data_IF_399458592596
#
_entry.id   IF_399458592596
#
_cell.length_a   1.000
_cell.length_b   1.000
_cell.length_c   1.000
_cell.angle_alpha   90.00
_cell.angle_beta   90.00
_cell.angle_gamma   90.00
#
_symmetry.space_group_name_H-M   'P 1'
#
loop_
_entity.id
_entity.type
_entity.pdbx_description
1 polymer ?
#
# COMPACT_ATOMS: atom_id res chain seq x y z
N UNK A 1 -0.43 76.21 23.03
CA UNK A 1 1.18 75.75 22.71
C UNK A 1 0.83 74.07 23.29
N UNK A 2 0.35 73.78 24.22
CA UNK A 2 0.52 72.24 24.95
C UNK A 2 -0.18 71.19 24.08
N UNK A 3 -1.30 71.66 23.52
CA UNK A 3 -1.91 71.00 22.40
C UNK A 3 -1.26 70.47 21.01
N UNK A 4 -0.63 71.07 20.26
CA UNK A 4 0.04 70.73 19.04
C UNK A 4 1.28 69.90 19.55
N UNK A 5 1.63 70.09 20.72
CA UNK A 5 2.84 69.41 21.02
C UNK A 5 2.15 67.67 21.43
N UNK A 6 1.27 67.69 22.23
CA UNK A 6 0.43 66.30 22.08
C UNK A 6 -0.11 66.07 20.56
N UNK A 7 -0.55 66.25 19.62
CA UNK A 7 -0.86 66.12 18.84
C UNK A 7 0.25 65.33 17.92
N UNK A 8 1.13 65.78 17.57
CA UNK A 8 2.36 65.52 17.11
C UNK A 8 3.26 64.09 17.78
N UNK A 9 2.87 63.78 19.28
CA UNK A 9 3.28 62.70 19.66
C UNK A 9 2.67 61.87 19.73
N UNK A 10 1.20 61.75 19.16
CA UNK A 10 0.30 60.58 19.02
C UNK A 10 0.65 60.39 17.37
N UNK A 11 0.84 61.57 16.61
CA UNK A 11 0.95 60.93 15.17
C UNK A 11 2.06 59.97 14.86
N UNK A 12 3.64 60.31 15.64
CA UNK A 12 4.54 59.85 15.66
C UNK A 12 3.91 58.41 16.37
N UNK A 13 3.61 58.39 17.29
CA UNK A 13 3.04 56.90 18.27
C UNK A 13 2.77 56.40 16.78
N UNK A 14 1.47 56.97 16.48
CA UNK A 14 0.69 55.92 15.47
C UNK A 14 2.01 55.36 14.14
N UNK A 15 2.37 56.61 13.82
CA UNK A 15 3.57 56.25 12.58
C UNK A 15 4.36 54.95 12.98
N UNK A 16 5.08 54.76 13.99
CA UNK A 16 5.79 54.00 14.52
C UNK A 16 5.07 52.45 15.11
N UNK A 17 3.72 52.39 15.47
CA UNK A 17 2.69 51.02 15.20
C UNK A 17 2.45 50.91 14.24
N UNK A 18 2.15 51.68 13.58
CA UNK A 18 1.72 51.23 11.87
C UNK A 18 2.88 50.68 11.09
N UNK A 19 4.43 51.16 11.48
CA UNK A 19 5.45 50.88 11.05
C UNK A 19 5.97 49.19 11.52
N UNK A 20 5.88 49.21 12.86
CA UNK A 20 6.03 48.34 13.42
C UNK A 20 4.90 46.86 12.96
N UNK A 21 3.44 47.34 12.41
CA UNK A 21 2.91 46.27 11.96
C UNK A 21 2.70 45.79 10.76
N UNK A 22 3.45 46.98 10.06
CA UNK A 22 4.08 46.22 8.36
C UNK A 22 5.57 45.50 8.65
N UNK A 23 6.20 45.53 9.89
CA UNK A 23 7.57 44.51 9.84
C UNK A 23 6.78 43.13 10.43
N UNK A 24 5.90 43.60 11.15
CA UNK A 24 5.73 42.05 12.16
C UNK A 24 4.74 41.08 10.91
N UNK A 25 4.21 42.00 10.01
CA UNK A 25 3.20 41.14 8.55
C UNK A 25 4.41 41.02 7.38
N UNK A 26 5.93 41.89 7.10
CA UNK A 26 6.41 41.18 6.12
C UNK A 26 7.28 40.52 6.78
N UNK A 27 7.65 40.27 8.11
CA UNK A 27 9.04 38.84 8.87
C UNK A 27 7.55 37.99 8.97
N UNK A 28 6.50 37.97 9.30
CA UNK A 28 5.76 36.49 9.15
C UNK A 28 6.05 35.72 8.11
N UNK A 29 6.99 34.94 8.23
CA UNK A 29 7.06 34.08 7.27
C UNK A 29 5.68 32.71 7.14
N UNK A 30 5.11 32.90 6.21
CA UNK A 30 4.11 32.35 5.82
C UNK A 30 4.11 30.90 5.77
N UNK A 31 5.64 30.41 5.29
CA UNK A 31 5.87 29.52 5.26
C UNK A 31 4.93 28.30 6.57
N UNK A 32 5.08 28.71 7.50
CA UNK A 32 4.15 27.70 8.28
C UNK A 32 2.82 27.29 8.20
N UNK A 33 2.22 28.03 7.48
CA UNK A 33 0.62 27.28 7.27
C UNK A 33 0.64 26.13 5.97
N UNK A 34 0.05 25.28 6.53
CA UNK A 34 0.09 23.64 5.65
C UNK A 34 -0.98 24.29 4.65
N UNK A 35 -0.30 23.12 3.54
CA UNK A 35 -1.27 23.42 2.04
C UNK A 35 -2.57 23.02 2.19
N UNK A 36 -3.67 23.18 1.75
CA UNK A 36 -5.13 22.42 2.19
C UNK A 36 -4.65 20.99 1.57
N UNK A 37 -4.90 20.89 0.69
CA UNK A 37 -4.50 19.27 -0.58
C UNK A 37 -3.78 19.48 -1.64
N UNK A 38 -3.48 18.25 -2.14
CA UNK A 38 -3.25 18.29 -3.81
C UNK A 38 -2.57 17.15 -3.89
N UNK A 39 -1.64 16.66 -5.45
CA UNK A 39 -1.73 15.79 -5.40
C UNK A 39 0.31 16.11 -7.33
N UNK A 40 0.49 14.63 -6.88
CA UNK A 40 1.66 15.00 -8.14
C UNK A 40 0.81 14.42 -9.57
N UNK A 41 1.74 14.42 -10.34
CA UNK A 41 0.93 13.81 -11.73
C UNK A 41 1.01 12.60 -11.80
N UNK A 42 1.90 11.52 -11.35
CA UNK A 42 1.79 10.27 -10.97
C UNK A 42 2.11 9.97 -9.73
N UNK A 43 2.47 8.67 -9.09
CA UNK A 43 2.59 7.85 -8.13
C UNK A 43 3.79 7.62 -7.66
N UNK A 44 4.47 7.52 -8.66
CA UNK A 44 5.97 7.27 -8.19
C UNK A 44 6.94 7.73 -9.59
N UNK A 45 7.97 7.69 -9.45
CA UNK A 45 9.31 8.64 -9.98
C UNK A 45 10.48 8.11 -9.79
N UNK A 46 11.67 8.29 -10.93
CA UNK A 46 12.88 7.84 -10.76
C UNK A 46 13.38 9.02 -10.16
N UNK A 47 15.05 8.82 -9.36
CA UNK A 47 15.37 10.02 -8.78
C UNK A 47 16.46 10.90 -9.41
N UNK A 48 16.04 10.97 -11.07
CA UNK A 48 16.43 11.70 -12.13
C UNK A 48 14.68 12.53 -13.02
N UNK A 49 14.11 12.36 -12.52
CA UNK A 49 12.31 12.63 -12.84
C UNK A 49 11.86 14.22 -12.78
N UNK A 50 11.34 14.95 -13.44
CA UNK A 50 10.48 16.15 -12.71
C UNK A 50 9.39 15.46 -12.13
N UNK A 51 9.32 15.47 -10.86
CA UNK A 51 8.12 15.86 -10.49
C UNK A 51 7.19 17.09 -10.43
N UNK A 52 5.60 17.05 -11.37
CA UNK A 52 4.68 18.51 -11.29
C UNK A 52 3.50 18.11 -10.41
N UNK A 53 3.61 19.34 -9.28
CA UNK A 53 2.52 18.99 -8.60
C UNK A 53 1.60 20.04 -8.57
N UNK A 54 0.36 19.93 -8.00
CA UNK A 54 -0.52 20.73 -8.16
C UNK A 54 -1.44 20.95 -7.07
N UNK A 55 -0.68 22.07 -6.42
CA UNK A 55 -1.04 22.21 -4.61
C UNK A 55 -2.39 22.78 -4.85
N UNK A 56 -3.46 22.92 -3.73
CA UNK A 56 -4.17 23.58 -3.30
C UNK A 56 -3.99 24.26 -1.97
N UNK A 57 -3.74 25.62 -2.14
CA UNK A 57 -2.90 26.80 -0.83
C UNK A 57 -4.39 27.04 -0.10
N UNK A 58 -3.88 28.05 1.16
CA UNK A 58 -4.79 28.73 1.34
C UNK A 58 -4.47 30.06 0.64
N UNK A 59 -3.10 30.62 0.32
CA UNK A 59 -2.97 31.72 -0.26
C UNK A 59 -2.53 31.61 -1.44
N UNK A 60 -3.67 32.92 -2.39
CA UNK A 60 -3.24 32.62 -3.80
C UNK A 60 -2.13 33.55 -4.28
N UNK A 61 -1.23 32.44 -5.15
CA UNK A 61 -0.20 33.82 -6.15
C UNK A 61 1.10 34.16 -5.29
N UNK A 62 1.10 33.36 -4.47
CA UNK A 62 2.57 33.29 -3.80
C UNK A 62 4.11 32.53 -4.00
N UNK A 63 5.00 32.57 -3.54
CA UNK A 63 5.88 32.02 -3.76
C UNK A 63 5.90 30.85 -1.99
N UNK A 64 5.82 29.71 -2.58
CA UNK A 64 6.16 28.57 -1.55
C UNK A 64 7.23 27.87 -1.42
N UNK A 65 7.65 27.65 -0.18
CA UNK A 65 8.83 26.60 0.00
C UNK A 65 7.95 25.32 0.41
N UNK A 66 8.10 23.99 -0.15
CA UNK A 66 7.42 22.89 0.09
C UNK A 66 8.72 21.86 0.90
N UNK A 67 8.66 21.00 1.37
CA UNK A 67 9.31 19.97 2.12
C UNK A 67 9.16 18.90 1.67
N UNK A 68 9.89 18.12 0.58
CA UNK A 68 9.94 16.41 0.48
C UNK A 68 10.34 15.87 1.25
N UNK A 69 9.44 15.34 2.23
CA UNK A 69 10.43 14.19 3.21
C UNK A 69 10.45 13.12 2.69
N UNK A 70 11.24 12.20 3.58
CA UNK A 70 11.44 10.71 3.44
C UNK A 70 10.76 10.00 4.43
N UNK A 71 9.75 9.34 4.48
CA UNK A 71 8.81 9.15 5.62
C UNK A 71 9.42 7.77 6.50
N UNK A 72 10.92 7.36 6.11
CA UNK A 72 11.25 6.64 7.11
C UNK A 72 12.77 6.78 7.79
N UNK A 73 13.55 7.50 7.01
CA UNK A 73 14.61 8.45 7.63
C UNK A 73 14.70 9.88 7.80
N UNK A 74 13.58 10.70 8.10
CA UNK A 74 12.93 12.00 7.96
C UNK A 74 14.12 12.98 7.35
N UNK A 75 14.75 12.41 6.03
CA UNK A 75 15.51 12.92 5.02
C UNK A 75 15.06 14.06 4.89
N UNK A 76 14.80 15.35 4.14
CA UNK A 76 14.15 16.38 3.86
C UNK A 76 15.09 16.88 2.87
N UNK A 77 14.30 17.85 1.93
CA UNK A 77 14.60 18.84 0.93
C UNK A 77 13.41 19.65 0.50
N UNK A 78 13.52 21.03 0.82
CA UNK A 78 12.84 21.98 0.22
C UNK A 78 12.86 22.70 -1.38
N UNK A 79 11.90 22.80 -1.73
CA UNK A 79 11.95 22.99 -3.25
C UNK A 79 10.75 24.63 -3.18
N UNK A 80 11.06 25.87 -4.01
CA UNK A 80 10.19 26.59 -3.58
C UNK A 80 8.96 26.28 -5.61
N UNK A 81 8.15 26.70 -5.35
CA UNK A 81 7.52 26.54 -6.33
C UNK A 81 5.86 27.70 -6.18
N UNK A 82 4.94 27.39 -7.26
CA UNK A 82 3.88 28.47 -7.02
C UNK A 82 2.52 28.14 -5.86
N UNK A 83 2.23 28.82 -4.69
CA UNK A 83 1.32 28.50 -4.09
C UNK A 83 -0.03 29.12 -4.74
N UNK A 84 -1.43 28.34 -4.71
CA UNK A 84 -2.62 28.72 -5.93
C UNK A 84 -3.70 28.10 -5.19
N UNK A 85 -4.45 29.30 -4.82
CA UNK A 85 -5.78 28.38 -3.97
C UNK A 85 -6.60 27.83 -5.15
N UNK A 86 -7.05 26.74 -5.20
CA UNK A 86 -7.38 26.17 -6.25
C UNK A 86 -8.88 26.00 -5.72
N UNK A 87 -10.23 25.96 -7.17
CA UNK A 87 -11.43 25.30 -6.65
C UNK A 87 -11.12 24.19 -7.21
N UNK A 88 -12.28 23.16 -6.82
CA UNK A 88 -12.38 21.63 -7.23
C UNK A 88 -13.58 21.27 -8.63
N UNK A 89 -13.21 21.12 -9.28
CA UNK A 89 -14.06 20.72 -10.33
C UNK A 89 -15.26 20.20 -10.13
N UNK A 90 -16.70 20.29 -10.69
CA UNK A 90 -17.71 19.57 -10.41
C UNK A 90 -17.53 18.23 -11.19
N UNK A 91 -17.88 17.30 -10.15
CA UNK A 91 -17.44 15.76 -10.40
C UNK A 91 -15.63 15.77 -10.63
N UNK A 92 -15.21 15.85 -10.04
CA UNK A 92 -13.47 15.97 -9.47
C UNK A 92 -13.47 14.63 -9.57
N UNK A 93 -13.75 13.56 -8.85
CA UNK A 93 -13.61 11.83 -8.30
C UNK A 93 -13.46 11.44 -9.64
N UNK A 94 -14.12 11.68 -10.50
CA UNK A 94 -14.31 11.23 -12.31
C UNK A 94 -13.61 12.20 -13.37
N UNK A 95 -13.58 13.29 -13.32
CA UNK A 95 -12.39 13.96 -14.15
C UNK A 95 -11.78 14.75 -13.82
N UNK A 96 -10.99 14.38 -12.45
CA UNK A 96 -9.74 15.04 -11.83
C UNK A 96 -10.23 16.40 -11.29
N UNK A 97 -9.13 16.96 -10.04
CA UNK A 97 -9.82 18.11 -9.44
C UNK A 97 -9.42 19.32 -10.45
N UNK A 98 -8.82 19.85 -10.98
CA UNK A 98 -8.81 20.52 -12.30
C UNK A 98 -7.58 21.48 -12.18
N UNK A 99 -7.55 21.65 -10.65
CA UNK A 99 -6.29 22.25 -10.38
C UNK A 99 -5.02 22.49 -11.54
N UNK A 100 -4.46 23.69 -11.66
CA UNK A 100 -3.47 24.58 -11.93
C UNK A 100 -2.11 23.68 -11.65
N UNK A 101 -1.14 23.62 -12.37
CA UNK A 101 0.33 23.12 -12.16
C UNK A 101 0.85 24.49 -11.22
N UNK A 102 1.37 23.85 -10.37
CA UNK A 102 2.27 24.74 -9.36
C UNK A 102 3.74 25.11 -9.38
N UNK A 103 3.89 23.48 -9.66
CA UNK A 103 5.01 24.28 -10.06
C UNK A 103 5.53 22.40 -10.61
N UNK A 104 6.99 22.08 -10.83
CA UNK A 104 7.43 21.44 -11.00
C UNK A 104 9.11 20.50 -10.27
N UNK A 105 9.23 20.02 -9.32
CA UNK A 105 10.39 19.84 -8.45
C UNK A 105 11.76 18.17 -9.43
N UNK A 106 12.31 18.45 -9.35
CA UNK A 106 13.51 18.01 -10.11
C UNK A 106 13.90 17.07 -9.26
N UNK A 107 13.57 15.60 -9.09
CA UNK A 107 14.33 14.94 -8.06
C UNK A 107 15.98 14.21 -8.53
N UNK A 108 16.75 14.49 -7.82
CA UNK A 108 18.04 14.46 -8.24
C UNK A 108 18.91 13.87 -7.03
N UNK A 109 18.83 12.43 -6.78
CA UNK A 109 19.89 11.43 -5.80
C UNK A 109 18.84 11.51 -4.76
N UNK A 110 17.55 11.56 -4.54
CA UNK A 110 17.01 10.85 -3.76
C UNK A 110 17.04 9.24 -3.89
N UNK A 111 17.35 8.38 -2.80
CA UNK A 111 17.35 7.43 -2.62
C UNK A 111 15.85 6.40 -3.30
N UNK A 112 15.68 5.16 -3.19
CA UNK A 112 14.32 4.69 -3.31
C UNK A 112 13.71 4.46 -2.10
N UNK A 113 12.41 5.07 -2.03
CA UNK A 113 11.70 5.24 -0.98
C UNK A 113 10.02 5.55 -0.91
N UNK A 114 9.63 5.69 0.25
CA UNK A 114 8.24 6.34 -0.07
C UNK A 114 8.36 8.16 0.64
N UNK A 115 7.92 8.77 0.03
CA UNK A 115 8.18 10.64 0.39
C UNK A 115 6.80 11.08 0.30
N UNK A 116 6.75 12.22 1.78
CA UNK A 116 5.40 13.00 1.29
C UNK A 116 6.27 14.62 1.30
N UNK A 117 5.20 15.66 0.32
CA UNK A 117 5.22 16.85 0.02
C UNK A 117 4.73 17.14 1.25
N UNK A 118 5.12 18.41 2.22
CA UNK A 118 4.50 19.04 2.76
C UNK A 118 3.19 18.19 3.60
N UNK A 119 3.82 17.19 4.12
CA UNK A 119 3.06 15.57 4.88
C UNK A 119 2.07 15.37 4.21
N UNK A 120 1.47 15.85 3.38
CA UNK A 120 0.32 15.45 2.64
C UNK A 120 -0.02 14.82 1.29
N UNK A 121 1.08 14.95 0.31
CA UNK A 121 1.22 14.68 -1.12
C UNK A 121 2.08 13.25 -1.01
N UNK A 122 1.76 12.38 -1.16
CA UNK A 122 2.37 11.05 -1.30
C UNK A 122 2.98 10.83 -2.78
N UNK A 123 4.58 10.58 -2.59
CA UNK A 123 5.14 10.09 -3.95
C UNK A 123 6.36 9.02 -3.20
N UNK A 124 6.50 8.24 -5.11
CA UNK A 124 7.18 7.08 -4.39
C UNK A 124 8.71 7.52 -5.30
N UNK A 125 9.66 7.46 -4.81
CA UNK A 125 11.14 6.91 -5.10
C UNK A 125 11.43 5.58 -5.92
N UNK A 126 11.73 5.68 -6.86
CA UNK A 126 12.30 4.18 -7.75
C UNK A 126 13.33 4.03 -7.67
N UNK A 127 13.42 2.46 -7.51
CA UNK A 127 14.97 2.72 -7.79
C UNK A 127 15.45 2.73 -9.80
N UNK A 128 16.80 3.36 -10.30
CA UNK A 128 16.83 3.11 -11.21
C UNK A 128 16.12 1.93 -12.30
N UNK A 129 15.61 1.72 -13.44
CA UNK A 129 15.21 0.76 -14.10
C UNK A 129 16.09 -0.41 -14.67
N UNK A 130 17.25 -0.27 -14.73
CA UNK A 130 18.49 -1.05 -14.91
C UNK A 130 19.04 -1.80 -13.31
N UNK A 131 18.86 -1.48 -12.68
CA UNK A 131 19.49 -1.29 -11.02
C UNK A 131 18.55 -2.81 -10.67
N UNK A 132 19.26 -3.96 -10.31
CA UNK A 132 18.86 -5.56 -9.48
C UNK A 132 18.94 -4.35 -7.90
N UNK A 133 18.11 -5.32 -7.74
CA UNK A 133 17.39 -5.03 -5.84
C UNK A 133 16.94 -6.36 -5.75
N UNK A 134 17.49 -6.50 -4.77
CA UNK A 134 17.01 -7.66 -3.64
C UNK A 134 15.29 -7.71 -3.33
N UNK A 135 14.48 -6.88 -2.94
CA UNK A 135 13.22 -6.72 -2.40
C UNK A 135 13.18 -5.35 -3.24
N UNK A 136 12.22 -5.41 -4.06
CA UNK A 136 11.08 -4.66 -3.97
C UNK A 136 9.70 -4.44 -3.58
N UNK A 137 9.50 -3.31 -2.14
CA UNK A 137 8.02 -3.24 -1.85
C UNK A 137 7.39 -2.53 -2.65
N UNK A 138 6.09 -3.09 -2.85
CA UNK A 138 5.06 -2.28 -3.81
C UNK A 138 4.14 -2.29 -2.47
N UNK A 139 3.64 -0.51 -3.17
CA UNK A 139 2.77 0.10 -2.03
C UNK A 139 1.57 0.43 -3.10
N UNK A 140 0.40 -0.02 -2.16
CA UNK A 140 -1.27 -0.51 -2.81
C UNK A 140 -2.10 1.25 -3.10
N UNK A 141 -0.76 2.02 -4.45
CA UNK A 141 -2.05 3.33 -4.56
C UNK A 141 -3.09 2.74 -5.31
N UNK A 142 -3.36 2.02 -5.69
CA UNK A 142 -4.99 1.61 -6.22
C UNK A 142 -5.99 1.38 -5.72
N UNK A 143 -5.14 1.14 -3.91
CA UNK A 143 -6.33 0.68 -2.98
C UNK A 143 -6.49 2.38 -1.94
N UNK A 144 -5.38 2.97 -2.46
CA UNK A 144 -5.71 4.23 -1.80
C UNK A 144 -6.59 4.69 -2.61
N UNK A 145 -6.95 4.87 -3.90
CA UNK A 145 -7.73 5.51 -4.79
C UNK A 145 -8.81 4.93 -4.42
N UNK A 146 -8.97 3.46 -4.87
CA UNK A 146 -10.68 2.84 -4.71
C UNK A 146 -11.35 3.13 -3.40
N UNK A 147 -10.29 3.66 -2.39
CA UNK A 147 -11.39 3.81 -1.28
C UNK A 147 -11.30 5.72 -0.85
N UNK A 148 -10.23 6.38 -1.31
CA UNK A 148 -10.42 7.83 -1.22
C UNK A 148 -11.93 8.50 -1.50
N UNK A 149 -12.52 9.53 -0.86
CA UNK A 149 -14.19 9.57 -1.46
C UNK A 149 -13.51 11.25 -1.77
N UNK A 150 -12.33 11.52 -2.02
CA UNK A 150 -11.88 12.85 -2.84
C UNK A 150 -12.56 13.29 -4.05
N UNK A 151 -13.29 14.35 -4.18
CA UNK A 151 -14.07 14.72 -5.18
C UNK A 151 -15.44 14.63 -4.86
N UNK A 152 -16.08 13.43 -4.09
CA UNK A 152 -16.99 13.37 -3.35
C UNK A 152 -17.37 11.87 -3.67
N UNK A 153 -16.42 10.65 -4.26
CA UNK A 153 -17.43 9.40 -4.75
C UNK A 153 -15.93 8.36 -4.50
N UNK A 154 -15.78 7.38 -3.81
CA UNK A 154 -14.69 6.51 -3.91
C UNK A 154 -15.64 4.91 -4.51
N UNK A 155 -15.21 3.78 -5.02
CA UNK A 155 -15.45 2.86 -5.15
C UNK A 155 -16.54 1.95 -4.19
N UNK A 156 -17.04 2.62 -3.08
CA UNK A 156 -17.78 1.88 -1.81
C UNK A 156 -18.75 3.01 -1.74
N UNK A 157 -20.10 1.84 -1.98
CA UNK A 157 -21.38 3.22 -1.40
C UNK A 157 -21.23 4.04 -0.47
N UNK A 158 -20.89 3.21 0.71
CA UNK A 158 -20.73 4.21 1.80
C UNK A 158 -19.89 4.86 2.13
N UNK A 159 -18.73 4.74 1.53
CA UNK A 159 -17.83 5.84 1.29
C UNK A 159 -18.04 7.07 0.32
N UNK A 160 -19.36 7.18 0.34
CA UNK A 160 -19.33 7.81 -1.02
C UNK A 160 -20.74 9.00 -1.31
N UNK A 161 -20.76 10.28 -1.66
CA UNK A 161 -21.73 10.72 -1.45
C UNK A 161 -22.88 10.23 -2.59
N UNK A 162 -24.14 10.59 -1.73
CA UNK A 162 -25.34 9.81 -1.77
C UNK A 162 -25.64 8.45 -1.71
N UNK A 163 -24.60 7.97 -1.23
CA UNK A 163 -24.46 6.53 -1.00
C UNK A 163 -24.20 5.27 -2.33
N UNK A 164 -23.67 6.12 -3.48
CA UNK A 164 -23.90 5.87 -4.34
C UNK A 164 -22.35 5.96 -4.58
N UNK A 165 -21.82 4.12 -5.11
CA UNK A 165 -20.69 4.21 -5.31
C UNK A 165 -19.98 4.61 -7.28
N UNK A 166 -18.77 5.02 -7.09
CA UNK A 166 -18.34 5.45 -8.98
C UNK A 166 -18.31 4.26 -8.71
N UNK A 167 -18.04 4.25 -10.35
CA UNK A 167 -17.71 3.04 -11.47
C UNK A 167 -16.37 3.56 -12.09
N UNK A 168 -15.79 4.69 -12.05
CA UNK A 168 -14.64 5.26 -12.79
C UNK A 168 -14.15 6.58 -11.74
N UNK A 169 -12.58 6.48 -11.82
CA UNK A 169 -12.14 7.49 -10.68
C UNK A 169 -10.59 8.16 -11.33
N UNK A 170 -10.40 9.14 -11.22
CA UNK A 170 -9.31 9.72 -11.55
C UNK A 170 -7.99 9.51 -10.92
N UNK A 171 -6.76 9.38 -11.32
CA UNK A 171 -5.53 10.10 -10.95
C UNK A 171 -5.44 11.02 -10.31
N UNK A 172 -5.90 11.81 -11.04
CA UNK A 172 -5.75 13.96 -10.33
C UNK A 172 -6.62 14.13 -9.46
N UNK A 173 -6.38 13.69 -8.58
CA UNK A 173 -7.14 14.09 -6.99
C UNK A 173 -5.86 13.36 -5.80
N UNK A 174 -5.94 14.36 -4.61
CA UNK A 174 -5.13 13.72 -3.70
C UNK A 174 -6.01 12.72 -2.79
N UNK A 175 -4.64 11.95 -2.42
CA UNK A 175 -4.33 10.80 -2.13
C UNK A 175 -3.81 10.60 -0.46
N UNK A 176 -4.38 10.17 0.25
CA UNK A 176 -3.69 9.94 1.73
C UNK A 176 -2.91 8.22 1.93
N UNK A 177 -2.28 8.32 2.42
CA UNK A 177 -1.38 6.86 2.58
C UNK A 177 -1.62 7.17 4.44
N UNK A 178 -1.66 5.52 4.74
CA UNK A 178 -2.09 5.08 6.02
C UNK A 178 -0.34 4.75 7.04
N UNK A 179 -0.81 4.38 8.20
CA UNK A 179 -0.11 4.26 9.31
C UNK A 179 1.10 2.90 8.46
N UNK A 180 0.47 1.79 7.82
CA UNK A 180 1.03 0.92 7.22
C UNK A 180 2.40 1.62 6.17
N UNK A 181 1.93 2.51 5.80
CA UNK A 181 3.68 3.03 4.86
C UNK A 181 4.74 2.99 5.97
N UNK A 182 4.44 3.95 6.71
CA UNK A 182 5.10 4.43 7.87
C UNK A 182 6.12 3.38 8.99
N UNK A 183 5.34 2.39 9.35
CA UNK A 183 5.73 1.22 9.60
C UNK A 183 6.53 0.47 8.92
N UNK A 184 5.67 0.35 7.49
CA UNK A 184 6.42 -1.27 6.76
C UNK A 184 8.38 -0.38 6.52
N UNK A 185 7.69 1.18 6.00
CA UNK A 185 9.35 1.79 5.97
C UNK A 185 10.21 1.62 6.90
N UNK A 186 9.71 2.13 8.11
CA UNK A 186 10.37 2.07 9.28
C UNK A 186 11.22 1.12 9.68
N UNK A 187 10.21 -0.29 9.40
CA UNK A 187 10.88 -1.63 9.42
C UNK A 187 12.04 -2.14 8.48
N UNK A 188 11.64 -1.94 6.96
CA UNK A 188 12.69 -2.29 6.19
C UNK A 188 13.85 -1.27 6.60
N UNK A 189 13.81 0.29 7.26
CA UNK A 189 15.00 0.45 7.67
C UNK A 189 16.08 0.09 8.32
N UNK A 190 14.94 -0.39 9.34
CA UNK A 190 15.64 -0.76 10.48
C UNK A 190 16.09 -2.04 10.44
N UNK A 191 15.74 -3.22 9.92
CA UNK A 191 15.83 -5.02 9.35
C UNK A 191 16.06 -5.47 8.85
N UNK A 192 15.93 -4.44 7.08
CA UNK A 192 16.66 -4.74 5.98
C UNK A 192 17.68 -4.14 5.31
N UNK A 193 18.46 -3.24 6.35
CA UNK A 193 19.90 -2.61 5.91
C UNK A 193 20.99 -3.44 5.16
N UNK A 194 20.74 -5.12 5.06
CA UNK A 194 21.50 -5.93 4.65
C UNK A 194 21.15 -6.10 3.15
N UNK A 195 19.91 -5.32 2.99
CA UNK A 195 19.03 -5.96 1.81
C UNK A 195 19.20 -4.37 1.04
N UNK A 196 19.32 -4.73 -0.48
CA UNK A 196 18.86 -3.48 -1.73
C UNK A 196 17.62 -3.43 -1.50
N UNK A 197 16.50 -2.76 -0.31
CA UNK A 197 15.21 -2.42 -0.83
C UNK A 197 14.89 -1.56 -1.98
N UNK A 198 13.96 -1.12 -2.57
CA UNK A 198 13.88 -0.23 -3.57
C UNK A 198 12.18 -0.37 -3.51
N UNK A 199 11.07 0.84 -3.87
CA UNK A 199 9.60 1.18 -3.65
C UNK A 199 9.56 1.11 -4.80
N UNK A 200 8.22 0.61 -5.02
CA UNK A 200 6.99 0.84 -6.58
C UNK A 200 5.72 1.15 -5.46
N UNK A 201 5.22 1.61 -7.18
CA UNK A 201 3.81 1.55 -7.26
C UNK A 201 3.63 0.13 -7.51
N UNK A 202 1.69 -0.10 -6.98
CA UNK A 202 1.41 -1.29 -7.73
C UNK A 202 1.08 -0.79 -9.15
N UNK A 203 0.63 0.36 -9.74
CA UNK A 203 0.46 0.55 -10.98
C UNK A 203 1.81 0.63 -11.62
N UNK A 204 3.36 0.88 -11.58
CA UNK A 204 4.21 -0.01 -11.92
C UNK A 204 4.52 -0.87 -12.28
N UNK A 205 3.65 -2.11 -11.64
CA UNK A 205 3.58 -3.14 -12.27
C UNK A 205 3.21 -3.36 -13.44
N UNK A 206 2.93 -2.91 -14.18
CA UNK A 206 1.76 -2.71 -15.79
C UNK A 206 2.94 -2.52 -16.70
N UNK A 207 4.20 -2.59 -15.94
CA UNK A 207 5.51 -2.81 -17.11
C UNK A 207 6.47 -3.27 -16.22
N UNK A 208 6.57 -4.65 -16.83
CA UNK A 208 7.14 -5.99 -16.30
C UNK A 208 8.81 -5.65 -15.97
N UNK A 209 9.12 -4.73 -17.39
CA UNK A 209 11.02 -4.08 -16.74
C UNK A 209 10.94 -3.63 -15.40
N UNK A 210 10.32 -3.01 -14.56
CA UNK A 210 10.26 -2.37 -13.17
C UNK A 210 10.21 -3.78 -12.41
N UNK A 211 10.00 -4.69 -12.44
CA UNK A 211 9.92 -5.65 -11.36
C UNK A 211 11.19 -6.77 -11.96
N UNK A 212 11.39 -6.95 -13.39
CA UNK A 212 12.03 -8.12 -14.18
C UNK A 212 13.56 -8.35 -13.70
N UNK A 213 14.37 -7.22 -12.37
CA UNK A 213 15.65 -7.49 -11.94
C UNK A 213 15.78 -7.85 -10.75
N UNK A 214 14.44 -7.60 -9.76
CA UNK A 214 14.17 -8.16 -8.59
C UNK A 214 14.55 -9.61 -8.11
N UNK A 215 14.97 -10.14 -6.97
CA UNK A 215 14.62 -11.11 -6.95
C UNK A 215 13.28 -11.46 -6.08
N UNK A 216 12.57 -10.57 -5.34
CA UNK A 216 11.57 -10.75 -4.36
C UNK A 216 11.08 -9.54 -4.81
N UNK A 217 9.50 -9.49 -4.69
CA UNK A 217 8.32 -8.34 -4.53
C UNK A 217 7.73 -8.71 -3.29
N UNK A 218 7.50 -7.94 -2.49
CA UNK A 218 6.71 -7.98 -1.20
C UNK A 218 5.06 -7.17 -1.61
N UNK A 219 4.18 -7.53 -1.13
CA UNK A 219 2.88 -6.96 -1.02
C UNK A 219 2.25 -7.16 0.12
N UNK A 220 2.36 -5.71 0.40
CA UNK A 220 1.74 -5.66 2.10
C UNK A 220 0.13 -4.40 2.15
N UNK A 221 -0.51 -4.68 3.46
CA UNK A 221 -1.34 -4.06 3.55
C UNK A 221 -2.72 -4.40 2.77
N UNK A 222 -3.34 -3.44 2.39
CA UNK A 222 -5.06 -3.90 1.44
C UNK A 222 -4.50 -3.60 0.23
N UNK A 223 -4.49 -4.63 -0.89
CA UNK A 223 -3.95 -4.75 -1.95
C UNK A 223 -5.34 -5.61 -2.82
N UNK A 224 -6.38 -4.76 -3.03
CA UNK A 224 -7.45 -5.83 -3.69
C UNK A 224 -7.72 -5.40 -5.20
N UNK A 225 -7.02 -4.04 -5.49
CA UNK A 225 -7.17 -4.23 -7.09
C UNK A 225 -5.93 -4.07 -7.97
N UNK A 226 -6.15 -5.17 -8.92
CA UNK A 226 -5.41 -4.86 -9.63
C UNK A 226 -5.75 -5.30 -11.49
N UNK A 227 -5.07 -5.16 -12.11
CA UNK A 227 -5.54 -5.18 -13.38
C UNK A 227 -5.25 -6.13 -14.05
N UNK A 228 -5.85 -6.86 -14.92
CA UNK A 228 -4.94 -7.81 -16.14
C UNK A 228 -3.38 -7.58 -16.38
N UNK A 229 -3.35 -6.60 -16.74
CA UNK A 229 -1.67 -6.68 -17.39
C UNK A 229 -1.08 -7.02 -16.14
N UNK A 230 -1.33 -6.31 -14.62
CA UNK A 230 -0.51 -6.52 -13.76
C UNK A 230 -0.68 -7.90 -13.34
N UNK A 231 -1.63 -8.71 -13.49
CA UNK A 231 -1.33 -10.12 -13.13
C UNK A 231 -0.75 -11.20 -13.88
N UNK A 232 -0.50 -10.65 -15.20
CA UNK A 232 0.03 -11.26 -16.21
C UNK A 232 1.03 -10.80 -15.72
N UNK A 233 2.18 -9.87 -15.19
CA UNK A 233 2.97 -9.74 -15.11
C UNK A 233 3.63 -10.18 -13.84
N UNK A 234 2.51 -10.40 -12.63
CA UNK A 234 3.46 -11.02 -11.44
C UNK A 234 3.35 -12.86 -11.86
N UNK A 235 2.66 -12.95 -12.67
CA UNK A 235 2.38 -14.36 -12.81
C UNK A 235 3.73 -14.84 -13.82
N UNK A 236 4.23 -13.63 -14.84
CA UNK A 236 5.15 -13.88 -15.44
C UNK A 236 6.68 -13.99 -14.64
N UNK A 237 6.72 -12.66 -13.68
CA UNK A 237 7.37 -12.73 -12.50
C UNK A 237 7.41 -14.02 -11.87
N UNK A 238 6.68 -14.73 -10.59
CA UNK A 238 6.83 -16.19 -10.31
C UNK A 238 7.10 -17.23 -11.67
N UNK A 239 6.52 -17.00 -12.58
CA UNK A 239 7.30 -18.03 -13.22
C UNK A 239 8.60 -17.80 -13.95
N UNK A 240 9.19 -16.82 -13.67
CA UNK A 240 10.56 -16.60 -14.43
C UNK A 240 11.53 -16.75 -13.06
N UNK A 241 11.05 -17.87 -12.24
CA UNK A 241 12.08 -17.38 -10.72
C UNK A 241 12.08 -16.32 -9.63
N UNK A 242 11.28 -15.86 -10.24
CA UNK A 242 11.19 -14.25 -9.05
C UNK A 242 10.10 -14.63 -7.79
N UNK A 243 10.51 -14.38 -6.93
CA UNK A 243 10.11 -15.14 -5.15
C UNK A 243 8.78 -13.51 -4.66
N UNK A 244 8.06 -14.05 -4.10
CA UNK A 244 6.71 -13.09 -3.47
C UNK A 244 6.76 -13.47 -2.17
N UNK A 245 6.16 -12.32 -1.54
CA UNK A 245 5.62 -12.15 0.07
C UNK A 245 4.44 -11.23 0.41
N UNK A 246 3.45 -12.14 0.66
CA UNK A 246 2.23 -11.59 0.23
C UNK A 246 1.69 -11.30 2.12
N UNK A 247 1.68 -10.46 2.29
CA UNK A 247 1.73 -9.53 3.51
C UNK A 247 0.24 -8.74 4.12
N UNK A 248 -0.66 -9.33 3.27
CA UNK A 248 -1.91 -8.79 2.51
C UNK A 248 -3.21 -8.85 2.41
N UNK A 249 -4.49 -8.41 3.29
CA UNK A 249 -5.70 -8.66 3.20
C UNK A 249 -6.32 -8.62 1.37
N UNK A 250 -7.32 -9.18 1.40
CA UNK A 250 -7.85 -9.07 0.13
C UNK A 250 -7.10 -9.13 -0.94
N UNK A 251 -5.76 -9.89 -0.97
CA UNK A 251 -4.71 -9.61 -1.95
C UNK A 251 -5.75 -10.15 -4.09
N UNK A 252 -5.81 -9.13 -4.40
CA UNK A 252 -6.11 -9.63 -5.95
C UNK A 252 -7.28 -10.30 -6.06
N UNK A 253 -8.69 -9.21 -5.26
CA UNK A 253 -9.75 -9.75 -5.70
C UNK A 253 -10.70 -9.19 -6.27
N UNK A 254 -10.40 -7.77 -6.41
CA UNK A 254 -11.31 -6.52 -7.38
C UNK A 254 -10.46 -6.55 -9.00
N UNK A 255 -11.03 -6.48 -10.11
CA UNK A 255 -10.57 -6.54 -11.17
C UNK A 255 -10.74 -4.58 -11.57
N UNK A 256 -9.52 -4.03 -11.85
CA UNK A 256 -9.61 -2.77 -12.62
C UNK A 256 -9.23 -3.31 -13.84
N UNK A 257 -9.64 -1.94 -14.57
CA UNK A 257 -9.24 -1.82 -15.77
C UNK A 257 -8.66 -0.20 -15.72
N UNK A 258 -7.43 0.23 -16.65
CA UNK A 258 -6.74 1.54 -16.36
C UNK A 258 -7.11 2.08 -17.74
N UNK A 259 -7.83 3.11 -17.57
CA UNK A 259 -6.94 4.27 -19.03
C UNK A 259 -6.07 4.90 -18.50
N UNK A 260 -4.90 4.76 -18.67
CA UNK A 260 -3.53 5.79 -18.54
C UNK A 260 -3.85 7.00 -19.36
N UNK A 261 -4.70 7.18 -20.72
CA UNK A 261 -4.63 8.22 -21.58
C UNK A 261 -5.27 9.36 -20.95
N UNK A 262 -6.86 8.66 -20.33
CA UNK A 262 -7.02 9.68 -19.38
C UNK A 262 -6.85 10.01 -17.80
N UNK A 263 -6.12 8.82 -17.76
CA UNK A 263 -5.82 9.14 -16.42
C UNK A 263 -6.95 8.68 -15.13
N UNK A 264 -7.23 7.49 -15.84
CA UNK A 264 -8.45 6.96 -15.08
C UNK A 264 -8.55 5.41 -14.47
N UNK A 265 -9.08 4.90 -13.12
CA UNK A 265 -9.68 3.74 -13.04
C UNK A 265 -10.63 3.45 -13.31
N UNK A 266 -11.52 2.25 -14.20
CA UNK A 266 -12.30 1.72 -14.44
C UNK A 266 -12.74 0.14 -12.84
N UNK A 267 -14.28 0.33 -12.48
CA UNK A 267 -15.00 -0.66 -11.84
C UNK A 267 -16.13 -0.88 -12.22
N UNK A 268 -16.26 -1.60 -13.24
CA UNK A 268 -17.21 -1.99 -13.61
C UNK A 268 -18.26 -2.60 -13.18
N UNK A 269 -18.88 -2.28 -11.57
CA UNK A 269 -20.17 -2.46 -11.42
C UNK A 269 -21.46 -2.11 -12.13
N UNK A 270 -21.57 -2.03 -13.29
CA UNK A 270 -23.28 -1.91 -13.85
C UNK A 270 -22.90 -1.94 -15.21
N UNK A 271 -23.78 -2.91 -16.07
CA UNK A 271 -24.11 -2.63 -17.54
C UNK A 271 -22.87 -3.09 -17.85
N UNK A 272 -22.12 -4.07 -17.82
CA UNK A 272 -21.11 -4.84 -18.61
C UNK A 272 -21.13 -5.92 -17.99
N UNK A 273 -20.83 -6.91 -19.33
CA UNK A 273 -20.39 -8.74 -18.77
C UNK A 273 -19.42 -8.90 -18.34
N UNK A 274 -18.60 -8.29 -17.94
CA UNK A 274 -17.25 -8.53 -17.64
C UNK A 274 -17.28 -8.67 -16.20
N UNK A 275 -16.43 -9.53 -15.65
CA UNK A 275 -16.04 -9.94 -14.61
C UNK A 275 -15.41 -8.75 -13.70
N UNK A 276 -15.80 -8.58 -12.39
CA UNK A 276 -15.34 -7.57 -11.13
C UNK A 276 -14.20 -8.27 -10.65
N UNK A 277 -14.55 -9.33 -10.34
CA UNK A 277 -13.84 -10.51 -8.99
C UNK A 277 -12.58 -11.59 -9.60
N UNK A 278 -11.82 -11.43 -9.36
CA UNK A 278 -10.74 -12.48 -9.79
C UNK A 278 -11.47 -14.15 -9.84
N UNK A 279 -12.20 -13.83 -8.28
CA UNK A 279 -12.67 -15.64 -8.46
C UNK A 279 -14.48 -15.66 -8.71
N UNK A 280 -14.67 -15.11 -9.80
CA UNK A 280 -16.09 -14.88 -10.67
C UNK A 280 -15.86 -16.11 -11.16
N UNK A 281 -16.87 -16.68 -11.61
CA UNK A 281 -16.81 -18.19 -11.75
C UNK A 281 -17.06 -18.88 -13.22
N UNK A 282 -16.53 -17.33 -14.35
CA UNK A 282 -16.72 -16.99 -15.60
C UNK A 282 -15.14 -16.85 -15.75
N UNK A 283 -14.46 -16.65 -14.86
CA UNK A 283 -13.16 -16.96 -15.18
C UNK A 283 -12.39 -18.17 -14.82
N UNK A 284 -11.49 -18.05 -15.79
CA UNK A 284 -10.77 -20.03 -15.26
C UNK A 284 -9.85 -19.86 -14.55
N UNK A 285 -9.50 -19.09 -14.08
CA UNK A 285 -8.37 -18.42 -13.26
C UNK A 285 -8.41 -17.76 -11.98
N UNK A 286 -9.11 -18.11 -11.01
CA UNK A 286 -9.10 -17.46 -9.37
C UNK A 286 -7.70 -16.91 -8.90
N UNK A 287 -8.00 -16.55 -8.18
CA UNK A 287 -6.90 -15.35 -7.35
C UNK A 287 -5.73 -16.63 -6.85
N UNK A 288 -6.80 -17.71 -6.06
CA UNK A 288 -6.15 -18.36 -5.08
C UNK A 288 -4.86 -19.19 -6.09
N UNK A 289 -5.51 -19.12 -7.32
CA UNK A 289 -4.01 -19.91 -8.19
C UNK A 289 -3.00 -18.98 -8.82
N UNK A 290 -2.92 -17.94 -8.07
CA UNK A 290 -1.94 -16.65 -8.39
C UNK A 290 -1.31 -16.95 -7.03
N UNK A 291 -1.83 -16.47 -6.01
CA UNK A 291 -1.33 -16.36 -4.08
C UNK A 291 -1.26 -17.20 -3.76
N UNK A 292 -2.30 -18.96 -4.11
CA UNK A 292 -1.89 -19.98 -2.60
C UNK A 292 -3.55 -19.58 -1.93
N UNK A 293 -3.81 -18.64 -1.77
CA UNK A 293 -5.00 -18.87 -1.06
C UNK A 293 -5.89 -17.55 -1.12
N UNK A 294 -7.25 -17.66 -0.73
CA UNK A 294 -8.08 -16.19 -0.93
C UNK A 294 -8.50 -16.01 0.24
N UNK A 295 -9.29 -14.50 -0.02
CA UNK A 295 -10.00 -14.08 2.10
C UNK A 295 -11.17 -14.88 1.54
N UNK A 296 -11.55 -14.92 0.48
CA UNK A 296 -13.25 -15.58 0.18
C UNK A 296 -13.61 -16.85 0.94
N UNK A 297 -12.23 -17.56 0.91
CA UNK A 297 -11.87 -19.07 1.68
C UNK A 297 -11.37 -18.63 3.56
N UNK A 298 -10.29 -18.00 3.54
CA UNK A 298 -10.29 -17.86 4.75
C UNK A 298 -10.89 -16.57 5.63
N UNK A 299 -11.90 -15.86 5.33
CA UNK A 299 -12.49 -15.33 6.19
C UNK A 299 -13.17 -15.68 7.32
N UNK A 300 -13.30 -15.18 8.04
CA UNK A 300 -13.50 -14.99 9.30
C UNK A 300 -14.97 -13.80 9.95
N UNK A 301 -16.43 -14.49 9.86
CA UNK A 301 -17.40 -13.64 10.03
C UNK A 301 -17.22 -13.56 11.38
N UNK A 302 -17.67 -12.50 11.91
CA UNK A 302 -17.41 -11.78 13.62
C UNK A 302 -18.76 -12.44 14.26
N UNK A 303 -19.93 -13.40 13.73
CA UNK A 303 -20.92 -14.00 13.51
C UNK A 303 -21.29 -15.24 14.15
N UNK A 304 -20.24 -15.46 14.84
CA UNK A 304 -20.48 -17.22 15.32
C UNK A 304 -21.34 -17.58 16.11
N UNK A 305 -22.29 -18.47 15.88
CA UNK A 305 -23.12 -19.13 16.92
C UNK A 305 -22.10 -20.34 17.73
N UNK A 306 -22.30 -19.68 19.20
CA UNK A 306 -21.59 -19.84 20.39
C UNK A 306 -21.32 -21.22 20.77
N UNK A 307 -21.48 -21.90 19.69
CA UNK A 307 -21.31 -24.09 20.01
C UNK A 307 -20.05 -24.65 19.83
N UNK A 308 -18.86 -23.93 18.78
CA UNK A 308 -18.01 -24.07 18.39
C UNK A 308 -16.81 -23.23 19.43
N UNK A 309 -17.37 -22.16 20.00
CA UNK A 309 -16.62 -21.17 20.69
C UNK A 309 -15.58 -22.15 21.75
N UNK A 310 -16.14 -23.39 22.38
CA UNK A 310 -15.07 -23.59 23.76
C UNK A 310 -13.92 -23.74 23.42
N UNK A 311 -13.51 -24.10 22.34
CA UNK A 311 -12.13 -24.81 22.16
C UNK A 311 -11.06 -23.95 21.56
N UNK A 312 -11.91 -22.38 20.01
CA UNK A 312 -10.94 -21.96 19.42
C UNK A 312 -10.34 -20.60 20.02
N UNK A 313 -9.27 -20.82 19.89
CA UNK A 313 -8.46 -19.22 20.41
C UNK A 313 -8.12 -17.85 19.60
N UNK A 314 -9.85 -17.65 19.49
CA UNK A 314 -9.96 -16.43 18.08
C UNK A 314 -8.76 -15.68 17.74
N UNK A 315 -7.68 -15.67 18.16
CA UNK A 315 -6.00 -15.10 17.59
C UNK A 315 -4.91 -15.85 17.75
N UNK A 316 -4.96 -17.31 17.84
CA UNK A 316 -3.80 -17.65 17.84
C UNK A 316 -3.74 -18.85 16.30
N UNK A 317 -2.49 -18.09 15.95
CA UNK A 317 -2.00 -19.39 14.47
C UNK A 317 -1.53 -20.59 15.34
N UNK A 318 -1.83 -21.92 14.49
CA UNK A 318 -1.35 -23.01 14.98
C UNK A 318 0.07 -23.32 14.47
N UNK A 319 1.24 -23.22 14.33
CA UNK A 319 2.38 -24.08 13.45
C UNK A 319 2.29 -24.86 13.61
N UNK A 320 2.36 -25.91 12.68
CA UNK A 320 2.85 -26.87 11.56
C UNK A 320 3.79 -27.43 11.44
N UNK A 321 4.88 -26.59 11.39
CA UNK A 321 6.22 -26.88 10.71
C UNK A 321 6.86 -25.85 11.71
N UNK A 322 7.71 -26.46 13.07
CA UNK A 322 7.80 -25.62 13.88
C UNK A 322 9.71 -25.62 13.32
N UNK A 323 10.27 -26.49 12.58
CA UNK A 323 11.37 -26.19 12.09
C UNK A 323 11.78 -25.46 11.00
N UNK A 324 10.54 -25.20 10.40
CA UNK A 324 10.76 -23.95 9.47
C UNK A 324 11.92 -23.03 9.37
N UNK A 325 12.48 -22.44 8.34
CA UNK A 325 13.29 -21.87 8.69
C UNK A 325 12.55 -19.91 9.21
N UNK A 326 10.80 -20.06 8.52
CA UNK A 326 10.34 -18.63 9.10
C UNK A 326 10.19 -18.81 10.48
N UNK A 327 10.62 -19.27 11.61
CA UNK A 327 9.98 -19.79 13.01
C UNK A 327 11.08 -19.59 13.04
N UNK A 328 12.56 -20.18 13.17
CA UNK A 328 13.74 -20.21 13.70
C UNK A 328 14.02 -19.46 14.75
N UNK A 329 13.79 -18.31 15.16
CA UNK A 329 13.52 -17.23 16.17
C UNK A 329 12.74 -17.38 17.37
N UNK A 330 11.46 -18.44 16.95
CA UNK A 330 10.55 -18.35 17.81
C UNK A 330 11.14 -19.75 19.41
N UNK A 331 10.66 -19.13 20.57
CA UNK A 331 11.24 -20.24 21.42
C UNK A 331 10.33 -21.87 21.13
N UNK A 332 11.07 -23.24 21.11
CA UNK A 332 11.44 -24.00 20.63
C UNK A 332 9.54 -24.58 21.38
N UNK A 333 9.17 -23.89 22.64
CA UNK A 333 7.94 -24.21 23.19
C UNK A 333 6.54 -23.44 22.82
N UNK A 334 6.87 -22.55 21.38
CA UNK A 334 5.89 -21.63 20.91
C UNK A 334 5.03 -22.84 20.18
N UNK A 335 4.27 -22.97 19.84
CA UNK A 335 3.02 -23.71 19.24
C UNK A 335 2.28 -22.93 18.35
N UNK A 336 1.90 -21.68 18.79
CA UNK A 336 1.06 -21.05 18.37
C UNK A 336 1.77 -19.61 17.90
N UNK A 337 1.55 -18.43 17.20
CA UNK A 337 1.43 -17.10 17.09
C UNK A 337 0.57 -16.15 17.53
N UNK A 338 0.24 -15.28 18.30
CA UNK A 338 -0.65 -14.56 18.28
C UNK A 338 -0.93 -13.01 17.51
N UNK A 339 -1.59 -13.19 16.44
CA UNK A 339 -2.25 -12.16 16.06
C UNK A 339 -3.20 -11.80 16.04
N UNK A 340 -3.83 -9.95 16.19
CA UNK A 340 -5.21 -10.29 16.00
C UNK A 340 -5.38 -9.70 14.57
N UNK A 341 -6.06 -10.22 14.19
CA UNK A 341 -6.53 -10.16 12.89
C UNK A 341 -8.25 -10.71 12.35
N UNK A 342 -9.17 -10.18 11.83
CA UNK A 342 -10.02 -10.52 11.57
C UNK A 342 -10.23 -10.97 9.52
N UNK A 343 -9.28 -10.32 8.86
CA UNK A 343 -9.44 -11.02 7.60
C UNK A 343 -8.01 -11.76 6.95
N UNK A 344 -8.80 -13.20 7.23
CA UNK A 344 -7.45 -14.03 6.75
C UNK A 344 -8.05 -14.23 5.38
N UNK A 345 -6.36 -15.05 4.57
CA UNK A 345 -6.70 -15.70 3.13
C UNK A 345 -6.29 -17.15 3.78
N UNK A 346 -7.15 -18.03 2.76
CA UNK A 346 -6.84 -19.21 2.91
C UNK A 346 -6.49 -19.92 1.53
N UNK A 347 -6.49 -21.33 1.94
CA UNK A 347 -6.35 -22.30 0.86
C UNK A 347 -7.86 -23.21 0.61
N UNK A 348 -8.50 -23.41 -0.62
CA UNK A 348 -8.93 -23.92 -0.83
C UNK A 348 -9.17 -26.12 -0.06
N UNK A 349 -10.02 -26.48 0.37
CA UNK A 349 -9.81 -27.10 1.52
C UNK A 349 -10.65 -28.35 0.66
N UNK A 350 -10.46 -29.90 0.97
CA UNK A 350 -10.70 -30.80 0.25
C UNK A 350 -12.17 -31.53 1.72
N UNK A 351 -11.19 -31.14 2.90
CA UNK A 351 -11.76 -31.52 4.26
C UNK A 351 -10.84 -31.65 4.71
N UNK A 352 -10.97 -32.37 6.14
CA UNK A 352 -10.12 -32.51 7.55
C UNK A 352 -9.73 -34.50 7.16
N UNK A 353 -8.54 -34.31 8.02
CA UNK A 353 -7.72 -35.76 7.51
C UNK A 353 -8.96 -36.49 9.74
N UNK A 354 -8.49 -37.37 9.86
CA UNK A 354 -8.10 -38.81 10.56
C UNK A 354 -8.07 -37.48 12.26
N UNK A 355 -7.12 -37.01 11.95
CA UNK A 355 -6.69 -35.76 13.08
C UNK A 355 -6.71 -34.48 13.09
N UNK A 356 -8.40 -34.15 12.60
CA UNK A 356 -8.60 -33.30 12.22
C UNK A 356 -7.79 -32.28 11.74
N UNK A 357 -7.03 -32.40 11.28
CA UNK A 357 -6.21 -31.50 9.94
C UNK A 357 -6.46 -31.16 9.02
N UNK A 358 -6.64 -29.95 8.59
CA UNK A 358 -7.31 -29.52 7.33
C UNK A 358 -6.12 -30.18 5.81
N UNK A 359 -6.95 -30.90 5.23
CA UNK A 359 -6.34 -31.21 3.73
C UNK A 359 -6.54 -30.33 2.74
N UNK A 360 -5.49 -29.83 2.26
CA UNK A 360 -5.78 -28.89 0.90
C UNK A 360 -5.87 -29.32 -0.31
N UNK A 361 -7.15 -28.41 -0.82
CA UNK A 361 -7.20 -29.09 -2.31
C UNK A 361 -6.75 -28.94 -3.39
N UNK A 362 -5.20 -29.38 -3.43
CA UNK A 362 -4.30 -29.44 -4.76
C UNK A 362 -4.77 -29.12 -5.56
N UNK A 363 -6.21 -29.93 -6.45
CA UNK A 363 -6.87 -30.17 -7.99
C UNK A 363 -6.88 -28.55 -8.04
N UNK A 364 -7.51 -27.54 -7.19
CA UNK A 364 -8.24 -26.55 -7.22
C UNK A 364 -6.68 -25.61 -7.46
N UNK A 365 -5.52 -25.58 -6.90
CA UNK A 365 -4.20 -24.67 -6.19
C UNK A 365 -3.90 -24.77 -8.06
N UNK A 366 -3.72 -25.96 -8.17
CA UNK A 366 -2.86 -26.56 -9.84
C UNK A 366 -1.25 -25.83 -9.67
N UNK A 367 -0.43 -26.07 -8.43
CA UNK A 367 0.49 -25.89 -8.23
C UNK A 367 1.69 -27.44 -8.36
N UNK A 368 2.64 -26.76 -8.12
CA UNK A 368 3.39 -27.94 -8.33
C UNK A 368 4.01 -27.94 -6.31
N UNK A 369 3.99 -27.29 -5.21
CA UNK A 369 4.25 -27.67 -4.03
C UNK A 369 2.94 -26.76 -3.59
N UNK A 370 2.91 -27.14 -2.49
CA UNK A 370 1.92 -26.30 -1.27
C UNK A 370 2.08 -27.10 -0.14
N UNK A 371 2.28 -25.61 0.78
CA UNK A 371 2.72 -26.46 2.40
C UNK A 371 1.94 -25.29 2.83
N UNK A 372 0.69 -25.63 3.80
CA UNK A 372 0.50 -24.93 5.09
C UNK A 372 1.43 -25.03 6.10
N UNK A 373 1.79 -24.01 6.69
CA UNK A 373 3.10 -23.51 7.11
C UNK A 373 2.60 -23.50 9.10
N UNK A 374 1.43 -22.28 9.11
CA UNK A 374 0.60 -22.28 10.19
C UNK A 374 -0.84 -22.09 9.99
N UNK A 375 -1.99 -22.52 10.95
CA UNK A 375 -3.02 -22.03 10.48
C UNK A 375 -4.05 -21.30 11.61
N UNK A 376 -5.23 -21.01 11.31
CA UNK A 376 -6.57 -20.97 12.48
C UNK A 376 -7.21 -21.07 11.89
N UNK A 377 -8.28 -21.62 12.38
CA UNK A 377 -10.06 -22.48 12.55
C UNK A 377 -10.46 -21.24 11.81
N UNK A 378 -11.50 -21.14 10.75
CA UNK A 378 -12.27 -19.87 10.38
C UNK A 378 -13.37 -20.31 10.18
N UNK A 379 -14.30 -19.28 9.60
CA UNK A 379 -15.63 -19.49 8.76
C UNK A 379 -16.00 -18.77 7.70
N UNK A 380 -16.50 -19.19 6.77
CA UNK A 380 -17.15 -18.48 5.79
C UNK A 380 -18.13 -18.39 5.28
N UNK A 381 -19.16 -17.00 5.31
CA UNK A 381 -20.03 -17.11 5.10
C UNK A 381 -21.36 -18.18 5.64
N UNK A 382 -20.78 -18.48 7.19
CA UNK A 382 -21.20 -18.27 8.42
C UNK A 382 -21.67 -20.19 8.41
N UNK A 383 -21.04 -21.04 7.33
CA UNK A 383 -21.41 -22.19 7.35
C UNK A 383 -20.44 -23.52 6.50
N UNK A 384 -19.27 -22.65 6.34
CA UNK A 384 -18.06 -23.53 6.08
C UNK A 384 -16.87 -23.64 6.63
N UNK A 385 -16.43 -24.47 7.25
CA UNK A 385 -15.23 -24.70 7.82
C UNK A 385 -14.12 -24.15 7.16
N UNK A 386 -13.44 -23.63 7.12
CA UNK A 386 -11.74 -23.14 6.64
C UNK A 386 -11.15 -22.57 7.69
N UNK A 387 -10.32 -22.27 6.92
CA UNK A 387 -8.77 -21.91 7.95
C UNK A 387 -8.11 -20.64 7.03
N UNK A 388 -7.52 -19.83 8.04
CA UNK A 388 -6.57 -18.58 7.95
C UNK A 388 -5.19 -19.17 7.68
N UNK A 389 -4.21 -19.39 7.10
CA UNK A 389 -3.20 -19.61 7.25
C UNK A 389 -2.17 -18.53 6.51
N UNK A 390 -0.91 -19.33 7.01
CA UNK A 390 0.21 -18.89 6.40
C UNK A 390 1.24 -19.96 5.81
N UNK A 391 1.40 -20.09 4.48
CA UNK A 391 1.44 -20.97 3.68
C UNK A 391 2.51 -20.53 2.54
N UNK A 392 3.24 -21.50 2.49
CA UNK A 392 4.38 -21.27 1.29
C UNK A 392 4.00 -22.62 -0.11
N UNK A 393 4.49 -21.69 -1.43
CA UNK A 393 3.80 -22.23 -2.72
C UNK A 393 4.75 -22.18 -3.51
N UNK A 394 4.97 -23.37 -4.74
CA UNK A 394 5.38 -22.80 -5.62
C UNK A 394 4.66 -23.43 -6.96
N UNK A 395 4.82 -22.90 -8.30
CA UNK A 395 3.73 -22.80 -9.40
C UNK A 395 4.40 -24.55 -9.56
N UNK A 396 5.54 -24.19 -10.29
CA UNK A 396 5.96 -24.81 -11.23
C UNK A 396 7.18 -25.16 -10.55
N UNK A 397 8.08 -26.50 -11.07
CA UNK A 397 9.55 -27.02 -10.21
C UNK A 397 10.66 -25.56 -10.64
N UNK A 398 10.59 -25.00 -11.73
CA UNK A 398 11.15 -23.83 -11.97
C UNK A 398 11.21 -22.29 -11.52
N UNK A 399 10.16 -22.52 -11.31
CA UNK A 399 9.28 -20.74 -10.82
C UNK A 399 9.57 -20.63 -9.54
N UNK A 400 9.00 -18.97 -8.87
CA UNK A 400 10.00 -18.76 -7.67
C UNK A 400 8.76 -19.31 -6.54
N UNK A 401 9.29 -19.02 -5.21
CA UNK A 401 9.10 -19.83 -4.37
C UNK A 401 8.00 -18.51 -3.72
N UNK A 402 6.60 -18.66 -3.82
CA UNK A 402 6.15 -17.33 -2.86
C UNK A 402 5.58 -17.86 -1.43
N UNK A 403 5.14 -16.77 -0.26
CA UNK A 403 4.91 -17.61 0.70
C UNK A 403 3.63 -16.48 1.14
N UNK A 404 2.42 -16.97 1.84
CA UNK A 404 0.84 -15.62 1.74
C UNK A 404 1.44 -16.30 3.49
N UNK A 405 1.53 -14.65 4.07
CA UNK A 405 1.49 -14.69 5.83
C UNK A 405 -0.12 -14.80 5.84
N UNK A 406 -1.05 -14.83 5.21
CA UNK A 406 -2.28 -15.06 5.86
C UNK A 406 -3.23 -13.47 5.62
N UNK A 407 -2.30 -12.49 6.37
CA UNK A 407 -3.14 -11.31 5.99
C UNK A 407 -2.37 -9.84 6.25
N UNK A 408 -3.07 -8.62 6.21
CA UNK A 408 -2.46 -7.19 6.50
C UNK A 408 -1.89 -6.98 7.63
N UNK A 409 -2.32 -7.40 9.16
CA UNK A 409 -2.22 -7.19 10.50
C UNK A 409 -0.82 -7.40 10.29
N UNK A 410 -0.30 -8.49 10.08
CA UNK A 410 1.29 -8.34 10.59
C UNK A 410 1.64 -6.53 10.33
N UNK A 411 1.49 -5.93 9.66
CA UNK A 411 2.53 -4.56 9.10
C UNK A 411 1.76 -3.86 10.24
N UNK A 412 0.84 -3.99 10.92
CA UNK A 412 -0.04 -2.91 11.59
C UNK A 412 0.84 -3.06 13.52
N UNK A 413 1.51 -4.86 13.54
CA UNK A 413 2.11 -4.74 14.69
C UNK A 413 3.87 -4.93 14.59
N UNK A 414 4.43 -4.54 13.88
CA UNK A 414 5.97 -4.45 13.39
C UNK A 414 6.56 -3.68 14.06
N UNK A 415 5.66 -2.42 14.84
CA UNK A 415 6.36 -1.39 15.67
C UNK A 415 6.24 -1.44 17.07
N UNK A 416 4.97 -2.53 17.53
CA UNK A 416 4.87 -3.05 18.74
C UNK A 416 5.22 -4.70 19.16
N UNK A 417 5.14 -5.17 18.30
CA UNK A 417 5.84 -6.81 18.48
C UNK A 417 6.83 -6.89 17.74
N UNK A 418 8.02 -7.11 18.39
CA UNK A 418 9.43 -7.61 18.41
C UNK A 418 9.18 -9.26 17.46
N UNK A 419 8.45 -10.41 18.02
CA UNK A 419 8.09 -11.80 17.32
C UNK A 419 7.63 -11.13 15.57
N UNK A 420 6.94 -10.53 15.32
CA UNK A 420 6.07 -10.41 14.15
C UNK A 420 7.06 -9.54 13.44
N UNK A 421 7.80 -8.74 13.90
CA UNK A 421 8.51 -8.13 13.45
C UNK A 421 10.36 -9.15 12.38
N UNK A 422 10.70 -10.11 13.50
CA UNK A 422 11.40 -11.13 13.13
C UNK A 422 10.50 -12.51 12.14
N UNK A 423 9.58 -13.15 12.46
CA UNK A 423 8.78 -13.60 11.48
C UNK A 423 9.10 -12.67 10.21
N UNK A 424 8.34 -11.91 10.09
CA UNK A 424 8.26 -10.93 8.41
C UNK A 424 10.22 -10.48 7.87
N UNK A 425 11.06 -10.71 9.15
CA UNK A 425 12.42 -10.56 8.51
C UNK A 425 13.03 -11.81 8.41
N UNK A 426 12.57 -13.23 8.80
CA UNK A 426 12.82 -14.23 8.54
C UNK A 426 11.94 -14.95 7.25
N UNK A 427 10.92 -14.83 7.02
CA UNK A 427 10.07 -14.89 5.56
C UNK A 427 11.12 -14.01 4.33
N UNK A 428 11.52 -13.17 4.92
CA UNK A 428 12.14 -12.45 3.78
C UNK A 428 13.60 -13.04 3.70
N UNK A 429 14.09 -13.73 4.52
CA UNK A 429 15.02 -13.94 4.97
C UNK A 429 15.23 -15.31 3.76
N UNK A 430 14.58 -16.13 4.04
CA UNK A 430 14.33 -17.43 3.68
C UNK A 430 13.69 -17.62 1.83
N UNK A 431 13.44 -16.47 1.51
CA UNK A 431 13.21 -16.47 -0.01
C UNK A 431 13.88 -15.79 -0.68
N UNK A 432 15.33 -15.00 0.05
CA UNK A 432 15.98 -14.33 -0.41
C UNK A 432 17.22 -15.07 -0.59
N UNK A 433 17.32 -16.31 0.54
CA UNK A 433 18.45 -17.39 0.22
C UNK A 433 17.96 -18.71 -0.92
N UNK A 434 16.92 -18.82 -0.91
CA UNK A 434 15.82 -19.77 -1.95
C UNK A 434 15.47 -19.07 -3.57
N UNK A 435 16.59 -17.63 -3.65
CA UNK A 435 15.92 -17.20 -5.07
C UNK A 435 16.74 -18.05 -5.98
N UNK A 436 15.88 -18.68 -6.92
CA UNK A 436 16.33 -19.05 -8.22
C UNK A 436 16.99 -18.39 -9.36
N UNK A 437 16.67 -17.44 -9.21
CA UNK A 437 17.61 -16.20 -9.87
C UNK A 437 18.67 -16.13 -9.61
N UNK A 438 19.67 -16.82 -10.44
CA UNK A 438 20.91 -16.43 -10.46
C UNK A 438 21.66 -14.78 -9.97
N UNK A 439 22.50 -14.53 -8.99
CA UNK A 439 23.66 -13.51 -9.17
C UNK A 439 24.24 -12.94 -10.03
N UNK A 440 23.60 -12.51 -11.49
CA UNK A 440 23.72 -12.04 -12.82
C UNK A 440 24.88 -10.60 -12.18
N UNK A 441 25.90 -11.34 -12.33
CA UNK A 441 27.20 -10.66 -11.45
C UNK A 441 27.00 -9.97 -13.02
#
# INVERSE_FOLDING_TARGET
MTDTKNAKLKLIKLGLIFSLIIYVFSTLEFSSVPIIDGYANKPSFFSNENCTLFINDVVNNHQRTIELKNIATHHSQSFTILGIRQDTLKKAWKNGFGYKMSGSIYLSGQESGIYQIDNKIPIIIKPPINEQTDLLIVVPYLNYQAHSNAGGKSFFAHNSLKSEAAVQLSFNRPIVITDYEFTIAQFANQYLKKYKVGYISDLDILFYKQIEKTKMLLFYGNMSFISPQMRKNIDLFIASGGNILFTNNHFMNNIVRLDLKRKQILFAKNNQKLPNQWNDSTLKQPNYQTVGASYEIGFLVDSFPLLIRKNIKDNELTIRDTLHPIFKDLPNSQKNISISCTLWNGPPLLGLNESALPIIDSTKLAMYYYKVLAYKWSEYNGYKLTIGSISEFQKKQDSGICINMGCGCWIDSLSNNKIHAELLQNAIQYLQEKSMRKKIY
#
